data_IF_593280497286
#
_entry.id   IF_593280497286
#
_cell.length_a   1.000
_cell.length_b   1.000
_cell.length_c   1.000
_cell.angle_alpha   90.00
_cell.angle_beta   90.00
_cell.angle_gamma   90.00
#
_symmetry.space_group_name_H-M   'P 1'
#
loop_
_entity.id
_entity.type
_entity.pdbx_description
1 polymer ?
#
# COMPACT_ATOMS: atom_id res chain seq x y z
N UNK A 1 -46.79 -65.83 3.56
CA UNK A 1 -46.30 -65.50 4.63
C UNK A 1 -45.35 -66.33 4.73
N UNK A 2 -43.77 -65.87 4.57
CA UNK A 2 -42.39 -66.21 4.40
C UNK A 2 -42.17 -67.40 5.80
N UNK A 3 -41.52 -68.76 5.62
CA UNK A 3 -41.35 -69.84 6.54
C UNK A 3 -39.61 -69.41 7.15
N UNK A 4 -39.57 -69.40 8.05
CA UNK A 4 -38.17 -69.36 8.61
C UNK A 4 -38.02 -70.82 9.07
N UNK A 5 -36.82 -71.23 8.20
CA UNK A 5 -36.55 -72.71 8.75
C UNK A 5 -35.50 -73.13 8.78
N UNK A 6 -34.92 -74.37 8.85
CA UNK A 6 -33.27 -75.28 9.47
C UNK A 6 -33.34 -76.12 8.09
N UNK A 7 -32.43 -76.26 7.82
CA UNK A 7 -32.41 -77.29 6.60
C UNK A 7 -31.61 -78.78 7.55
N UNK A 8 -32.31 -79.46 7.34
CA UNK A 8 -32.18 -80.73 7.92
C UNK A 8 -31.77 -82.53 7.46
N UNK A 9 -31.63 -83.45 7.24
CA UNK A 9 -31.44 -84.36 6.20
C UNK A 9 -32.87 -84.92 5.66
N UNK A 10 -33.97 -84.80 6.02
CA UNK A 10 -35.42 -85.24 5.53
C UNK A 10 -35.96 -83.53 4.97
N UNK A 11 -35.46 -82.77 4.91
CA UNK A 11 -35.51 -81.41 4.29
C UNK A 11 -35.71 -80.33 5.09
N UNK A 12 -36.63 -79.48 4.64
CA UNK A 12 -37.00 -78.10 5.58
C UNK A 12 -37.60 -78.07 6.70
N UNK A 13 -37.62 -77.75 8.21
CA UNK A 13 -38.16 -77.90 9.68
C UNK A 13 -38.54 -76.15 9.62
N UNK A 14 -39.92 -75.78 9.68
CA UNK A 14 -40.39 -74.64 10.05
C UNK A 14 -40.07 -74.18 11.58
N UNK A 15 -39.38 -73.09 11.89
CA UNK A 15 -39.03 -72.17 13.39
C UNK A 15 -39.78 -71.12 13.61
N UNK A 16 -40.46 -71.16 15.18
CA UNK A 16 -41.33 -70.57 15.68
C UNK A 16 -40.93 -69.28 15.62
N UNK A 17 -39.37 -69.12 15.70
CA UNK A 17 -38.45 -67.79 16.05
C UNK A 17 -38.08 -67.22 15.62
N UNK A 18 -39.20 -67.54 14.18
CA UNK A 18 -38.82 -66.48 12.69
C UNK A 18 -37.40 -65.83 12.38
N UNK A 19 -36.68 -64.83 11.96
CA UNK A 19 -35.64 -64.18 11.53
C UNK A 19 -34.64 -63.89 12.44
N UNK A 20 -34.86 -64.06 13.78
CA UNK A 20 -33.89 -63.92 14.78
C UNK A 20 -33.53 -65.22 15.76
N UNK A 21 -33.82 -66.16 15.44
CA UNK A 21 -33.75 -67.56 15.54
C UNK A 21 -32.64 -68.25 15.68
N UNK A 22 -31.70 -68.42 15.97
CA UNK A 22 -29.99 -69.11 15.85
C UNK A 22 -29.61 -70.01 15.25
N UNK A 23 -31.06 -71.06 14.66
CA UNK A 23 -30.58 -72.14 14.36
C UNK A 23 -31.76 -71.96 12.72
N UNK A 24 -32.26 -70.74 12.26
CA UNK A 24 -32.62 -70.44 11.20
C UNK A 24 -31.48 -70.16 10.02
N UNK A 25 -31.61 -70.85 9.01
CA UNK A 25 -30.36 -71.53 7.70
C UNK A 25 -30.92 -70.65 6.22
N UNK A 26 -32.54 -71.08 6.35
CA UNK A 26 -33.30 -70.08 5.16
C UNK A 26 -34.14 -69.70 5.23
N UNK A 27 -34.49 -68.71 4.12
CA UNK A 27 -36.13 -68.48 4.30
C UNK A 27 -37.12 -68.72 3.28
N UNK A 28 -37.95 -69.70 3.37
CA UNK A 28 -38.89 -70.53 1.95
C UNK A 28 -39.94 -69.06 1.66
N UNK A 29 -40.06 -68.17 0.53
CA UNK A 29 -40.86 -67.38 0.74
C UNK A 29 -42.04 -67.70 -0.54
N UNK A 30 -43.39 -67.51 -0.44
CA UNK A 30 -43.99 -67.91 -1.50
C UNK A 30 -43.69 -66.54 -2.78
N UNK A 31 -44.38 -67.36 -3.95
CA UNK A 31 -43.37 -67.28 -5.28
C UNK A 31 -44.29 -65.43 -5.51
N UNK A 32 -45.04 -65.39 -5.01
CA UNK A 32 -45.54 -63.75 -5.28
C UNK A 32 -44.71 -62.68 -3.96
N UNK A 33 -44.14 -63.47 -2.74
CA UNK A 33 -43.24 -61.97 -2.00
C UNK A 33 -42.26 -61.98 -2.75
N UNK A 34 -41.36 -63.31 -3.43
CA UNK A 34 -40.18 -63.85 -4.02
C UNK A 34 -40.85 -62.55 -4.95
N UNK A 35 -41.42 -62.32 -5.80
CA UNK A 35 -41.52 -61.45 -7.12
C UNK A 35 -41.76 -59.90 -6.47
N UNK A 36 -42.23 -59.47 -5.88
CA UNK A 36 -42.74 -58.58 -5.11
C UNK A 36 -41.12 -57.63 -4.38
N UNK A 37 -39.79 -58.56 -4.13
CA UNK A 37 -38.89 -58.62 -3.52
C UNK A 37 -38.10 -57.95 -4.40
N UNK A 38 -38.28 -58.80 -5.84
CA UNK A 38 -37.18 -58.62 -7.07
C UNK A 38 -37.91 -57.28 -7.75
N UNK A 39 -39.07 -57.00 -7.48
CA UNK A 39 -39.72 -55.84 -8.08
C UNK A 39 -38.99 -54.66 -7.49
N UNK A 40 -39.03 -54.63 -6.07
CA UNK A 40 -38.47 -53.71 -5.38
C UNK A 40 -36.76 -53.48 -5.47
N UNK A 41 -36.31 -54.70 -5.24
CA UNK A 41 -34.83 -54.49 -6.12
C UNK A 41 -34.38 -53.72 -7.23
N UNK A 42 -34.96 -54.13 -8.12
CA UNK A 42 -35.31 -53.38 -9.35
C UNK A 42 -35.25 -52.18 -8.96
N UNK A 43 -36.24 -51.92 -8.62
CA UNK A 43 -36.72 -50.70 -8.68
C UNK A 43 -35.48 -49.80 -7.59
N UNK A 44 -34.96 -50.33 -6.65
CA UNK A 44 -33.89 -49.43 -5.89
C UNK A 44 -32.66 -49.41 -6.64
N UNK A 45 -32.34 -50.95 -7.59
CA UNK A 45 -31.14 -50.23 -8.13
C UNK A 45 -31.33 -48.68 -9.39
N UNK A 46 -32.70 -49.33 -9.88
CA UNK A 46 -33.20 -48.38 -10.79
C UNK A 46 -32.78 -46.18 -10.34
N UNK A 47 -33.39 -46.01 -9.31
CA UNK A 47 -33.34 -45.32 -8.51
C UNK A 47 -31.78 -44.79 -8.07
N UNK A 48 -30.96 -45.71 -7.39
CA UNK A 48 -29.67 -45.50 -7.69
C UNK A 48 -28.92 -45.12 -8.85
N UNK A 49 -29.13 -45.74 -9.82
CA UNK A 49 -28.65 -45.00 -11.37
C UNK A 49 -29.31 -44.41 -11.72
N UNK A 50 -30.43 -43.81 -11.16
CA UNK A 50 -30.81 -42.22 -11.72
C UNK A 50 -30.16 -41.23 -11.09
N UNK A 51 -30.33 -41.69 -9.70
CA UNK A 51 -29.65 -40.69 -8.87
C UNK A 51 -28.15 -40.71 -9.02
N UNK A 52 -27.65 -41.47 -9.24
CA UNK A 52 -26.02 -41.23 -9.57
C UNK A 52 -25.59 -40.57 -10.97
N UNK A 53 -26.54 -40.67 -12.14
CA UNK A 53 -26.41 -40.16 -12.79
C UNK A 53 -26.41 -38.45 -12.90
N UNK A 54 -27.74 -38.07 -12.25
CA UNK A 54 -27.92 -36.59 -11.63
C UNK A 54 -26.52 -35.90 -11.38
N UNK A 55 -26.13 -36.58 -10.33
CA UNK A 55 -25.44 -36.12 -9.63
C UNK A 55 -23.61 -36.21 -10.52
N UNK A 56 -23.47 -36.99 -11.61
CA UNK A 56 -22.12 -36.73 -12.58
C UNK A 56 -22.87 -35.73 -13.61
N UNK A 57 -24.36 -35.69 -14.23
CA UNK A 57 -24.63 -34.62 -14.56
C UNK A 57 -23.98 -33.07 -14.16
N UNK A 58 -24.89 -32.82 -12.69
CA UNK A 58 -24.69 -31.58 -12.41
C UNK A 58 -23.18 -31.18 -11.54
N UNK A 59 -22.32 -32.27 -11.86
CA UNK A 59 -21.22 -31.94 -11.62
C UNK A 59 -20.11 -31.51 -12.73
N UNK A 60 -20.59 -32.22 -13.74
CA UNK A 60 -20.11 -31.38 -14.97
C UNK A 60 -20.66 -30.53 -15.46
N UNK A 61 -21.85 -30.21 -15.14
CA UNK A 61 -22.44 -28.76 -15.58
C UNK A 61 -21.59 -27.77 -14.68
N UNK A 62 -21.44 -27.69 -13.20
CA UNK A 62 -20.42 -27.28 -11.88
C UNK A 62 -19.05 -26.97 -12.57
N UNK A 63 -18.52 -27.82 -12.65
CA UNK A 63 -17.03 -28.01 -13.66
C UNK A 63 -17.41 -26.99 -14.73
N UNK A 64 -17.95 -27.23 -16.06
CA UNK A 64 -18.64 -26.29 -17.29
C UNK A 64 -18.28 -24.66 -16.57
N UNK A 65 -19.28 -24.36 -15.42
CA UNK A 65 -19.54 -22.87 -14.96
C UNK A 65 -18.24 -22.52 -13.98
N UNK A 66 -17.28 -23.03 -13.55
CA UNK A 66 -16.14 -22.71 -13.01
C UNK A 66 -15.59 -22.75 -14.20
N UNK A 67 -14.95 -23.48 -15.17
CA UNK A 67 -14.06 -22.76 -16.35
C UNK A 67 -14.29 -21.71 -17.13
N UNK A 68 -15.66 -21.69 -17.14
CA UNK A 68 -16.18 -20.36 -17.47
C UNK A 68 -16.19 -19.57 -16.88
N UNK A 69 -16.06 -19.42 -16.23
CA UNK A 69 -15.73 -18.38 -14.62
C UNK A 69 -14.15 -17.67 -13.97
N UNK A 70 -13.16 -19.09 -14.86
CA UNK A 70 -11.78 -18.86 -14.76
C UNK A 70 -11.73 -18.26 -16.08
N UNK A 71 -12.04 -18.88 -16.75
CA UNK A 71 -11.48 -17.90 -18.39
C UNK A 71 -11.83 -16.65 -18.27
N UNK A 72 -12.94 -15.96 -17.75
CA UNK A 72 -13.70 -14.90 -17.72
C UNK A 72 -13.10 -13.98 -16.52
N UNK A 73 -12.21 -14.49 -15.65
CA UNK A 73 -11.67 -14.09 -14.64
C UNK A 73 -10.24 -13.68 -15.55
N UNK A 74 -9.72 -14.35 -16.10
CA UNK A 74 -8.79 -14.44 -16.86
C UNK A 74 -8.38 -13.22 -17.67
N UNK A 75 -9.21 -13.02 -18.69
CA UNK A 75 -9.72 -12.45 -19.59
C UNK A 75 -9.52 -11.20 -18.80
N UNK A 76 -10.19 -10.64 -17.88
CA UNK A 76 -10.01 -9.62 -17.09
C UNK A 76 -8.88 -9.28 -16.65
N UNK A 77 -8.25 -10.05 -15.46
CA UNK A 77 -7.01 -9.98 -14.98
C UNK A 77 -5.91 -9.33 -16.37
N UNK A 78 -5.73 -9.98 -17.37
CA UNK A 78 -5.14 -9.69 -18.61
C UNK A 78 -5.40 -7.92 -19.06
N UNK A 79 -7.03 -7.75 -19.69
CA UNK A 79 -7.22 -6.52 -19.82
C UNK A 79 -6.79 -5.49 -18.32
N UNK A 80 -7.24 -5.72 -17.39
CA UNK A 80 -5.99 -5.02 -16.02
C UNK A 80 -4.62 -4.62 -16.39
N UNK A 81 -3.84 -6.01 -16.36
CA UNK A 81 -2.67 -5.84 -16.68
C UNK A 81 -2.04 -5.12 -17.95
N UNK A 82 -2.84 -5.27 -18.96
CA UNK A 82 -2.58 -4.06 -20.02
C UNK A 82 -2.79 -3.07 -19.85
N UNK A 83 -3.84 -2.26 -19.35
CA UNK A 83 -4.17 -0.88 -18.73
C UNK A 83 -3.27 -0.53 -17.73
N UNK A 84 -2.87 -1.36 -16.99
CA UNK A 84 -1.91 -0.84 -16.16
C UNK A 84 -0.53 -0.97 -16.62
N UNK A 85 0.52 -1.61 -17.30
CA UNK A 85 0.77 -1.05 -18.04
C UNK A 85 0.94 -0.04 -19.03
N UNK A 86 0.00 0.06 -19.82
CA UNK A 86 -0.08 1.42 -20.58
C UNK A 86 0.24 2.68 -19.72
N UNK A 87 -0.55 2.51 -18.61
CA UNK A 87 -0.77 3.93 -17.41
C UNK A 87 0.76 4.05 -16.12
N UNK A 88 1.46 2.91 -16.66
CA UNK A 88 2.67 3.36 -15.79
C UNK A 88 3.61 3.36 -17.10
N UNK A 89 2.92 3.41 -18.40
CA UNK A 89 4.58 4.12 -19.50
C UNK A 89 4.24 5.41 -19.81
N UNK A 90 3.06 5.92 -19.75
CA UNK A 90 2.19 7.00 -19.79
C UNK A 90 2.56 8.09 -18.76
N UNK A 91 2.71 7.26 -17.70
CA UNK A 91 3.01 7.73 -16.04
C UNK A 91 4.49 8.40 -16.29
N UNK A 92 5.23 7.18 -16.14
CA UNK A 92 6.98 7.53 -17.09
C UNK A 92 7.46 8.76 -17.60
N UNK A 93 6.63 8.82 -18.73
CA UNK A 93 6.70 9.90 -20.39
C UNK A 93 6.26 11.37 -19.41
N UNK A 94 5.08 11.02 -18.64
CA UNK A 94 4.95 12.53 -18.26
C UNK A 94 5.60 13.26 -17.09
N UNK A 95 6.28 11.96 -16.21
CA UNK A 95 7.40 12.12 -14.68
C UNK A 95 8.19 13.20 -15.88
N UNK A 96 8.94 12.21 -17.06
CA UNK A 96 10.62 12.46 -17.73
C UNK A 96 9.98 14.29 -18.14
N UNK A 97 8.95 14.15 -18.79
CA UNK A 97 8.60 15.83 -19.54
C UNK A 97 8.76 17.18 -18.35
N UNK A 98 8.05 16.28 -17.15
CA UNK A 98 7.52 17.49 -15.92
C UNK A 98 9.03 17.46 -15.46
N UNK A 99 10.04 17.07 -14.93
CA UNK A 99 11.77 17.20 -15.00
C UNK A 99 12.38 17.72 -15.91
N UNK A 100 12.07 17.93 -17.02
CA UNK A 100 12.71 18.94 -18.14
C UNK A 100 12.13 20.17 -17.90
N UNK A 101 10.60 20.11 -17.82
CA UNK A 101 9.80 21.63 -17.69
C UNK A 101 10.36 22.25 -16.29
N UNK A 102 10.78 21.59 -14.86
CA UNK A 102 11.03 22.18 -14.10
C UNK A 102 12.75 22.26 -13.88
N UNK A 103 13.51 21.68 -14.83
CA UNK A 103 15.10 22.19 -15.39
C UNK A 103 14.85 23.70 -15.93
N UNK A 104 13.73 23.32 -17.43
CA UNK A 104 13.92 24.86 -17.73
C UNK A 104 13.29 26.41 -17.26
N UNK A 105 12.00 25.62 -16.22
CA UNK A 105 11.72 27.12 -15.19
C UNK A 105 13.20 27.29 -14.38
N UNK A 106 13.50 26.35 -13.72
CA UNK A 106 14.93 26.36 -13.01
C UNK A 106 16.07 27.57 -13.89
N UNK A 107 16.29 27.09 -14.81
CA UNK A 107 17.25 27.88 -15.84
C UNK A 107 16.92 29.31 -15.91
N UNK A 108 15.67 29.51 -16.48
CA UNK A 108 15.05 30.91 -16.40
C UNK A 108 14.98 31.21 -15.42
N UNK A 109 14.46 31.14 -14.49
CA UNK A 109 14.86 31.70 -12.73
C UNK A 109 16.20 32.42 -12.10
N UNK A 110 17.49 31.49 -12.75
CA UNK A 110 18.45 31.87 -12.56
C UNK A 110 19.03 32.72 -13.19
N UNK A 111 18.52 32.65 -14.75
CA UNK A 111 18.91 34.03 -15.55
C UNK A 111 18.19 35.21 -15.32
N UNK A 112 17.32 34.82 -14.72
CA UNK A 112 16.43 36.11 -14.87
C UNK A 112 16.96 36.76 -13.28
N UNK A 113 17.24 36.25 -12.56
CA UNK A 113 18.36 36.47 -10.99
C UNK A 113 19.90 36.61 -11.30
N UNK A 114 20.17 36.51 -12.83
CA UNK A 114 21.89 36.51 -13.06
C UNK A 114 22.70 35.75 -12.24
N UNK A 115 22.08 34.92 -11.79
CA UNK A 115 22.86 33.62 -11.29
C UNK A 115 23.78 32.44 -12.11
N UNK A 116 25.05 33.04 -11.52
CA UNK A 116 26.04 32.09 -12.79
C UNK A 116 27.10 31.38 -11.71
N UNK A 117 27.11 29.66 -12.79
CA UNK A 117 26.87 29.36 -13.97
C UNK A 117 25.10 28.85 -14.19
N UNK A 118 24.06 29.52 -15.14
CA UNK A 118 22.58 29.81 -14.77
C UNK A 118 22.66 28.12 -14.70
N UNK A 119 23.39 27.10 -15.68
CA UNK A 119 22.50 25.88 -15.75
C UNK A 119 22.79 24.99 -14.93
N UNK A 120 24.14 25.31 -13.85
CA UNK A 120 24.55 24.55 -13.17
C UNK A 120 23.91 25.04 -11.12
N UNK A 121 23.64 26.60 -11.36
CA UNK A 121 23.02 26.60 -10.56
C UNK A 121 22.01 25.91 -9.55
N UNK A 122 21.82 25.40 -8.58
CA UNK A 122 20.66 25.09 -7.73
C UNK A 122 19.32 25.39 -7.81
N UNK A 123 19.46 27.19 -7.90
CA UNK A 123 18.54 28.09 -8.38
C UNK A 123 17.93 28.47 -7.13
N UNK A 124 18.11 27.76 -5.55
CA UNK A 124 18.06 28.05 -4.37
C UNK A 124 18.76 29.05 -4.02
N UNK A 125 18.11 29.85 -2.97
CA UNK A 125 19.58 31.17 -2.74
C UNK A 125 18.91 31.66 -0.73
N UNK A 126 19.96 31.93 -0.36
CA UNK A 126 19.88 32.01 1.08
C UNK A 126 19.91 33.49 1.12
N UNK A 127 18.54 34.16 1.77
CA UNK A 127 18.49 36.15 1.24
C UNK A 127 18.73 36.14 2.98
N UNK A 128 18.25 35.19 3.91
CA UNK A 128 18.94 35.72 5.32
C UNK A 128 19.18 34.57 6.19
N UNK A 129 20.04 34.51 7.60
CA UNK A 129 19.91 33.20 8.42
C UNK A 129 19.98 33.99 9.54
N UNK A 130 19.30 34.38 10.33
CA UNK A 130 19.67 35.34 11.50
C UNK A 130 19.17 34.01 12.65
N UNK A 131 19.84 34.16 14.40
CA UNK A 131 19.20 34.27 15.23
C UNK A 131 17.76 34.83 15.58
N UNK A 132 17.34 34.25 16.21
CA UNK A 132 15.69 34.52 16.66
C UNK A 132 15.31 33.62 18.10
N UNK A 133 13.94 34.49 18.91
CA UNK A 133 14.10 33.39 20.23
C UNK A 133 12.81 32.43 19.78
N UNK A 134 12.74 31.73 20.13
CA UNK A 134 11.16 30.39 19.99
C UNK A 134 10.93 30.21 21.08
N UNK A 135 9.43 30.50 21.57
CA UNK A 135 9.24 30.00 22.93
C UNK A 135 8.79 28.49 22.02
N UNK A 136 8.82 27.40 23.31
CA UNK A 136 8.45 26.26 23.29
C UNK A 136 7.88 25.93 24.84
N UNK A 137 7.04 24.61 24.33
CA UNK A 137 6.50 23.97 25.61
C UNK A 137 7.17 23.02 26.12
N UNK A 138 7.95 22.72 27.61
CA UNK A 138 8.68 21.77 28.19
C UNK A 138 7.66 20.98 29.36
N UNK A 139 7.04 20.21 28.97
CA UNK A 139 5.67 20.05 29.44
C UNK A 139 4.37 20.58 29.88
N UNK A 140 4.53 21.42 31.67
CA UNK A 140 3.99 22.33 32.12
C UNK A 140 4.43 23.95 32.02
N UNK A 141 6.25 23.83 31.63
CA UNK A 141 6.41 24.97 31.67
C UNK A 141 6.62 25.66 30.35
N UNK A 142 7.02 26.98 30.25
CA UNK A 142 7.26 27.77 28.78
C UNK A 142 8.37 27.87 29.32
N UNK A 143 9.51 27.82 27.91
CA UNK A 143 10.80 27.44 27.61
C UNK A 143 10.63 28.75 26.71
N UNK A 144 12.23 29.42 26.14
CA UNK A 144 12.43 30.30 25.56
C UNK A 144 13.93 29.62 25.36
N UNK A 145 14.57 29.58 23.99
CA UNK A 145 15.29 28.87 23.01
C UNK A 145 15.81 30.13 22.11
N UNK A 146 17.29 30.16 22.08
CA UNK A 146 18.34 31.03 20.97
C UNK A 146 17.81 29.57 19.35
N UNK A 147 17.39 30.10 18.60
CA UNK A 147 17.41 29.18 17.46
C UNK A 147 17.66 29.99 16.07
N UNK A 148 18.09 29.25 14.76
CA UNK A 148 18.00 29.99 13.67
C UNK A 148 17.14 30.13 12.28
N UNK A 149 16.68 31.24 12.10
CA UNK A 149 15.71 31.38 11.11
C UNK A 149 16.54 31.19 9.75
N UNK A 150 16.11 30.59 8.76
CA UNK A 150 16.56 31.06 7.00
C UNK A 150 15.72 31.24 6.43
N UNK A 151 15.61 31.90 5.70
CA UNK A 151 15.12 32.32 4.72
C UNK A 151 15.73 32.04 3.27
N UNK A 152 15.23 30.93 2.44
CA UNK A 152 15.71 30.55 1.27
C UNK A 152 14.68 30.89 0.18
N UNK A 153 14.84 31.47 -0.85
CA UNK A 153 14.00 31.60 -2.30
C UNK A 153 14.46 30.88 -2.98
N UNK A 154 13.45 29.84 -3.26
CA UNK A 154 13.21 28.89 -4.40
C UNK A 154 13.78 29.20 -5.90
N UNK A 155 13.58 28.58 -6.97
CA UNK A 155 13.45 29.26 -8.53
C UNK A 155 12.65 28.77 -8.67
N UNK A 156 11.22 28.41 -8.15
CA UNK A 156 9.50 28.78 -8.30
C UNK A 156 9.25 30.21 -8.32
N UNK A 157 8.61 30.46 -9.57
CA UNK A 157 7.77 31.39 -9.89
C UNK A 157 6.67 31.38 -8.52
N UNK A 158 6.24 32.84 -7.95
CA UNK A 158 4.67 32.57 -7.37
C UNK A 158 3.59 32.49 -8.16
N UNK A 159 4.09 32.62 -9.82
CA UNK A 159 2.82 31.85 -10.75
C UNK A 159 2.49 30.40 -10.33
N UNK A 160 3.66 29.61 -9.59
CA UNK A 160 3.36 28.27 -9.50
C UNK A 160 1.61 28.18 -8.70
N UNK A 161 1.31 27.28 -8.70
CA UNK A 161 0.46 26.70 -7.23
C UNK A 161 1.49 26.53 -6.06
N UNK A 162 0.62 27.47 -5.19
CA UNK A 162 1.46 26.91 -3.62
C UNK A 162 1.43 25.76 -3.39
N UNK A 163 0.36 24.35 -3.35
CA UNK A 163 0.45 23.13 -3.21
C UNK A 163 1.45 22.19 -3.89
N UNK A 164 1.39 22.58 -5.14
CA UNK A 164 2.71 22.46 -5.61
C UNK A 164 4.15 22.67 -6.11
N UNK A 165 4.75 23.87 -5.35
CA UNK A 165 5.46 24.77 -5.36
C UNK A 165 6.07 23.50 -3.40
N UNK A 166 5.10 23.88 -2.32
CA UNK A 166 5.45 23.29 -1.65
C UNK A 166 6.06 21.68 -1.19
N UNK A 167 5.46 20.86 -2.57
CA UNK A 167 5.91 19.32 -2.64
C UNK A 167 7.27 19.51 -3.03
N UNK A 168 7.47 20.23 -4.44
CA UNK A 168 8.60 20.29 -4.66
C UNK A 168 9.66 20.79 -4.17
N UNK A 169 9.84 21.72 -3.31
CA UNK A 169 10.86 22.35 -2.34
C UNK A 169 11.07 21.40 -1.16
N UNK A 170 9.67 20.81 -0.79
CA UNK A 170 9.94 19.51 0.51
C UNK A 170 11.04 18.16 -0.28
N UNK A 171 10.71 17.55 -1.52
CA UNK A 171 11.04 16.68 -2.43
C UNK A 171 12.56 17.29 -2.58
N UNK A 172 12.83 18.34 -2.28
CA UNK A 172 14.46 18.80 -2.95
C UNK A 172 15.06 19.37 -1.65
N UNK A 173 14.47 19.56 -0.69
CA UNK A 173 15.32 19.95 0.23
C UNK A 173 15.37 18.71 1.76
N UNK A 174 14.47 17.93 1.40
CA UNK A 174 14.85 16.89 2.29
C UNK A 174 13.93 15.49 1.64
N UNK A 175 14.61 15.10 0.85
CA UNK A 175 14.28 13.94 0.21
C UNK A 175 14.28 12.53 1.04
N UNK A 176 13.51 11.47 0.54
CA UNK A 176 13.33 10.68 1.40
C UNK A 176 14.99 9.95 1.53
N UNK A 177 15.21 9.47 0.34
CA UNK A 177 16.49 8.94 -0.25
C UNK A 177 17.94 10.20 -0.54
N UNK A 178 18.73 9.50 -0.68
CA UNK A 178 19.97 10.35 -1.58
C UNK A 178 20.51 12.00 -0.57
N UNK A 179 21.30 13.13 -1.06
CA UNK A 179 21.65 14.27 -0.12
C UNK A 179 20.61 15.26 -0.43
N UNK A 180 20.38 15.47 1.16
CA UNK A 180 19.51 16.58 0.77
C UNK A 180 20.43 18.19 0.35
N UNK A 181 19.68 18.97 0.04
CA UNK A 181 19.68 20.42 -0.40
C UNK A 181 20.05 20.90 1.26
N UNK A 182 19.24 20.65 2.23
CA UNK A 182 19.57 21.36 3.51
C UNK A 182 21.14 21.12 4.20
N UNK A 183 21.65 19.69 3.73
CA UNK A 183 22.99 19.04 4.48
C UNK A 183 24.09 19.96 3.63
N UNK A 184 23.86 20.85 2.34
CA UNK A 184 24.85 21.56 1.82
C UNK A 184 24.85 23.15 2.85
N UNK A 185 23.92 23.44 2.95
CA UNK A 185 23.89 24.56 4.38
C UNK A 185 24.38 24.18 5.45
N UNK A 186 24.59 22.69 6.12
CA UNK A 186 24.99 22.26 7.09
C UNK A 186 23.99 22.13 8.38
N UNK A 187 22.63 22.16 7.27
CA UNK A 187 21.40 21.46 7.87
C UNK A 187 21.40 19.95 8.01
N UNK A 188 21.78 18.56 8.65
CA UNK A 188 22.10 17.39 8.46
C UNK A 188 20.95 16.49 8.89
N UNK A 189 19.93 17.00 9.98
CA UNK A 189 19.29 16.11 10.51
C UNK A 189 18.09 17.21 10.30
N UNK A 190 16.78 16.67 10.02
CA UNK A 190 15.36 17.29 10.54
C UNK A 190 14.16 16.45 12.05
N UNK A 191 13.38 17.41 12.33
CA UNK A 191 12.77 16.74 13.58
C UNK A 191 11.67 17.25 13.05
N UNK A 192 10.10 16.33 13.11
CA UNK A 192 8.91 16.12 12.77
C UNK A 192 8.41 17.55 13.56
N UNK A 193 8.65 17.82 14.96
CA UNK A 193 8.20 18.54 15.74
C UNK A 193 8.89 19.68 16.26
N UNK A 194 8.32 20.47 17.35
CA UNK A 194 8.78 21.79 17.52
C UNK A 194 10.02 21.45 18.29
N UNK A 195 10.87 22.80 19.36
CA UNK A 195 11.80 22.39 19.78
C UNK A 195 12.17 21.68 21.04
N UNK A 196 10.40 21.89 21.41
CA UNK A 196 10.24 21.41 22.88
C UNK A 196 9.88 19.84 22.94
N UNK A 197 9.25 19.67 21.73
CA UNK A 197 9.48 18.05 21.42
C UNK A 197 10.72 17.54 21.59
N UNK A 198 11.54 18.17 20.34
CA UNK A 198 12.57 17.73 20.06
C UNK A 198 13.61 17.36 21.85
N UNK A 199 13.54 18.28 22.30
CA UNK A 199 14.02 18.38 24.02
C UNK A 199 13.54 17.20 24.42
N UNK A 200 12.32 16.94 24.54
CA UNK A 200 11.41 15.52 25.33
C UNK A 200 11.65 14.25 24.73
N UNK A 201 11.97 13.96 23.04
CA UNK A 201 11.75 12.71 23.12
C UNK A 201 13.17 12.20 23.38
N UNK A 202 12.61 10.62 23.55
CA UNK A 202 13.23 9.60 24.47
C UNK A 202 14.16 8.97 23.40
N UNK A 203 13.66 8.98 22.00
CA UNK A 203 13.95 8.65 21.04
C UNK A 203 15.20 9.47 20.62
N UNK A 204 15.79 10.74 20.72
CA UNK A 204 16.40 11.10 20.73
C UNK A 204 18.02 10.78 21.62
N UNK A 205 19.02 10.58 20.79
CA UNK A 205 19.83 10.80 21.61
C UNK A 205 20.78 12.15 21.34
N UNK A 206 21.86 12.17 22.80
CA UNK A 206 23.01 13.24 22.46
C UNK A 206 23.55 13.79 21.30
N UNK A 207 24.10 12.41 20.29
CA UNK A 207 24.40 12.70 19.08
C UNK A 207 23.65 13.37 18.04
N UNK A 208 22.31 12.86 18.39
CA UNK A 208 21.35 13.56 17.30
C UNK A 208 21.25 15.32 17.55
N UNK A 209 21.37 15.73 18.81
CA UNK A 209 21.78 17.21 19.52
C UNK A 209 22.78 17.86 19.25
N UNK A 210 23.72 17.03 18.65
CA UNK A 210 25.14 17.52 18.11
C UNK A 210 24.83 17.59 16.89
N UNK A 211 24.39 17.52 15.94
CA UNK A 211 23.45 18.14 14.35
C UNK A 211 22.92 19.21 14.30
N UNK A 212 23.01 19.59 13.43
CA UNK A 212 22.11 21.30 13.04
C UNK A 212 20.88 20.98 12.50
N UNK A 213 19.73 20.82 13.21
CA UNK A 213 18.34 20.13 13.05
C UNK A 213 17.32 21.17 12.49
N UNK A 214 17.02 20.83 11.44
CA UNK A 214 15.60 21.60 11.07
C UNK A 214 14.07 21.07 11.79
N UNK A 215 13.87 22.26 12.34
CA UNK A 215 12.67 22.12 13.29
C UNK A 215 11.31 22.44 11.95
N UNK A 216 10.91 21.02 11.82
CA UNK A 216 9.38 20.90 10.74
C UNK A 216 8.60 21.73 11.07
N UNK A 217 8.07 21.38 12.10
CA UNK A 217 6.89 22.25 12.98
C UNK A 217 6.57 23.42 12.73
N UNK A 218 8.37 24.46 13.10
CA UNK A 218 8.24 26.08 12.23
C UNK A 218 8.50 26.29 11.33
N UNK A 219 8.50 25.31 10.32
CA UNK A 219 9.13 25.61 8.65
C UNK A 219 7.81 26.13 8.11
N UNK A 220 7.70 27.42 6.98
CA UNK A 220 6.64 28.30 6.30
C UNK A 220 7.34 28.62 5.05
N UNK A 221 6.12 28.67 4.05
CA UNK A 221 6.35 28.64 2.68
C UNK A 221 5.79 30.16 2.78
N UNK A 222 6.64 31.38 1.92
CA UNK A 222 6.32 32.98 1.48
C UNK A 222 6.00 32.81 0.11
N UNK A 223 4.98 33.69 -0.21
CA UNK A 223 5.26 34.22 -1.57
C UNK A 223 5.93 35.46 -1.38
N UNK A 224 7.07 35.54 -2.43
CA UNK A 224 8.02 37.18 -2.21
C UNK A 224 7.02 37.89 -3.40
N UNK A 225 6.41 38.65 -3.22
CA UNK A 225 5.96 39.48 -4.73
C UNK A 225 6.79 40.29 -4.85
N UNK A 226 7.70 40.67 -4.06
CA UNK A 226 8.91 41.76 -4.82
C UNK A 226 9.76 41.14 -5.45
N UNK A 227 10.22 40.07 -5.02
CA UNK A 227 11.18 39.04 -5.83
C UNK A 227 10.71 37.95 -6.64
N UNK A 228 9.29 37.97 -7.07
CA UNK A 228 8.35 37.13 -7.79
C UNK A 228 8.83 35.61 -7.92
N UNK A 229 9.51 35.07 -6.13
CA UNK A 229 9.34 33.24 -6.47
C UNK A 229 9.11 33.49 -4.66
N UNK A 230 8.68 31.95 -4.85
CA UNK A 230 8.32 31.34 -3.15
C UNK A 230 9.88 31.63 -2.55
N UNK A 231 9.33 31.39 -1.52
CA UNK A 231 10.69 31.62 -0.30
C UNK A 231 10.03 30.55 0.55
N UNK A 232 10.93 29.31 1.05
CA UNK A 232 10.59 28.50 2.37
C UNK A 232 11.50 29.54 3.39
N UNK A 233 11.28 29.16 4.51
CA UNK A 233 11.68 29.18 5.96
C UNK A 233 11.96 28.21 7.00
N UNK A 234 12.97 27.81 7.04
CA UNK A 234 13.28 26.77 7.76
C UNK A 234 14.10 27.78 9.24
N UNK A 235 13.56 26.77 10.05
CA UNK A 235 14.46 27.13 11.43
C UNK A 235 14.97 25.89 12.12
N UNK A 236 16.37 26.12 12.24
CA UNK A 236 17.32 25.02 12.78
C UNK A 236 17.93 25.09 14.11
N UNK A 237 18.83 24.27 14.62
CA UNK A 237 19.05 24.44 16.07
C UNK A 237 20.65 25.14 16.03
N UNK A 238 21.42 25.58 15.32
CA UNK A 238 22.58 26.10 14.69
C UNK A 238 23.13 27.06 13.87
N UNK A 239 24.10 27.79 13.85
CA UNK A 239 24.36 28.27 12.35
C UNK A 239 24.50 27.49 10.89
N UNK A 240 24.15 27.87 9.89
CA UNK A 240 24.27 27.56 9.01
C UNK A 240 26.11 27.12 8.61
N UNK A 241 25.92 26.09 7.69
CA UNK A 241 27.98 25.73 7.44
C UNK A 241 28.51 26.97 6.14
N UNK A 242 29.18 27.02 5.70
CA UNK A 242 29.68 27.61 4.80
C UNK A 242 28.80 27.47 3.83
N UNK A 243 27.58 28.87 3.37
CA UNK A 243 26.77 28.47 2.32
C UNK A 243 27.52 28.57 1.01
N UNK A 244 27.23 28.02 0.33
CA UNK A 244 27.68 27.34 -1.07
C UNK A 244 27.57 28.14 -1.77
N UNK A 245 28.87 28.48 -3.00
CA UNK A 245 28.89 29.64 -3.96
C UNK A 245 27.59 29.80 -4.70
N UNK A 246 26.83 27.78 -5.41
CA UNK A 246 25.57 28.17 -6.03
C UNK A 246 24.17 28.23 -5.45
N UNK A 247 24.58 28.73 -3.92
CA UNK A 247 23.38 29.43 -3.21
C UNK A 247 23.37 30.41 -2.35
N UNK A 248 24.47 31.40 -2.76
CA UNK A 248 24.32 32.64 -2.14
C UNK A 248 23.75 33.71 -3.23
N UNK A 249 23.24 34.62 -2.65
CA UNK A 249 23.04 35.85 -3.47
C UNK A 249 24.19 36.45 -4.67
N UNK A 250 23.98 36.33 -5.68
CA UNK A 250 25.27 37.47 -6.27
C UNK A 250 25.51 39.10 -6.37
#
# INVERSE_FOLDING_TARGET
MSEFVKKTIMGYKTLDGGHSDPECTHVILPVKEYDDLLREISQAKQKAREERSKADDDKKENERKLRQMVQEHEQTIEKWRAALGAEQAESAHQKGLNENLLRIARERANADRKLKPKKEHSGYVVVVSSEKIYRYKDGRRLGSAKLWETVIQSPYSIEFPAKQVKKLIIREFFPEDGEWKAARLGIDRWYSGDYGDLLNDQNVDEEFVKHNVALMEYRSFRANYRAGYWEVILVHTRPLGVVPKDMRVS
#
